data_IF_740668858492
#
_entry.id   IF_740668858492
#
_cell.length_a   1.000
_cell.length_b   1.000
_cell.length_c   1.000
_cell.angle_alpha   90.00
_cell.angle_beta   90.00
_cell.angle_gamma   90.00
#
_symmetry.space_group_name_H-M   'P 1'
#
loop_
_entity.id
_entity.type
_entity.pdbx_description
1 polymer ?
#
# COMPACT_ATOMS: atom_id res chain seq x y z
N UNK A 1 6.12 11.67 -31.22
CA UNK A 1 5.65 10.55 -29.74
C UNK A 1 4.08 10.15 -29.67
N UNK A 2 3.52 9.16 -29.83
CA UNK A 2 2.31 8.69 -29.65
C UNK A 2 2.15 8.57 -28.33
N UNK A 3 1.36 8.98 -26.97
CA UNK A 3 0.80 8.36 -26.14
C UNK A 3 0.07 7.23 -25.88
N UNK A 4 0.36 6.72 -26.29
CA UNK A 4 -0.83 5.44 -26.19
C UNK A 4 -1.17 5.56 -24.91
N UNK A 5 -2.84 5.88 -24.90
CA UNK A 5 -3.52 5.49 -23.77
C UNK A 5 -4.50 4.23 -23.55
N UNK A 6 -3.65 3.62 -22.65
CA UNK A 6 -4.82 2.63 -22.25
C UNK A 6 -6.06 2.88 -21.35
N UNK A 7 -6.95 2.57 -21.25
CA UNK A 7 -8.08 2.34 -20.24
C UNK A 7 -7.73 1.49 -19.13
N UNK A 8 -7.69 1.42 -18.00
CA UNK A 8 -8.01 0.82 -16.74
C UNK A 8 -8.66 1.72 -15.86
N UNK A 9 -8.77 0.17 -14.99
CA UNK A 9 -10.15 0.77 -13.66
C UNK A 9 -9.47 2.02 -12.97
N UNK A 10 -10.28 3.03 -12.73
CA UNK A 10 -9.71 4.24 -11.83
C UNK A 10 -9.28 3.91 -10.20
N UNK A 11 -9.98 2.47 -9.55
CA UNK A 11 -9.12 2.16 -8.46
C UNK A 11 -7.50 1.88 -8.58
N UNK A 12 -7.06 1.62 -9.65
CA UNK A 12 -5.87 1.39 -9.62
C UNK A 12 -4.79 2.55 -9.10
N UNK A 13 -5.02 3.89 -9.40
CA UNK A 13 -4.91 5.10 -9.05
C UNK A 13 -4.36 5.14 -7.78
N UNK A 14 -4.94 4.65 -6.74
CA UNK A 14 -5.10 4.51 -5.52
C UNK A 14 -4.13 3.48 -4.78
N UNK A 15 -3.35 2.62 -5.69
CA UNK A 15 -2.14 1.86 -5.67
C UNK A 15 -0.93 2.36 -4.65
N UNK A 16 -0.15 2.26 -3.85
CA UNK A 16 0.49 3.21 -3.21
C UNK A 16 1.78 2.99 -4.19
N UNK A 17 2.74 2.03 -4.71
CA UNK A 17 3.03 1.62 -5.53
C UNK A 17 3.34 1.96 -6.57
N UNK A 18 4.23 2.95 -7.25
CA UNK A 18 4.12 3.63 -8.88
C UNK A 18 4.40 2.84 -9.79
N UNK A 19 5.42 1.30 -9.71
CA UNK A 19 5.74 0.41 -10.44
C UNK A 19 4.96 -0.48 -10.86
N UNK A 20 4.02 -1.44 -9.30
CA UNK A 20 3.05 -2.37 -9.26
C UNK A 20 1.69 -1.51 -10.21
N UNK A 21 1.24 -0.19 -10.07
CA UNK A 21 0.75 0.36 -10.22
C UNK A 21 0.96 0.18 -12.19
N UNK A 22 2.00 0.57 -12.64
CA UNK A 22 2.14 0.20 -14.03
C UNK A 22 2.14 -0.81 -14.23
N UNK A 23 3.04 -1.83 -13.58
CA UNK A 23 2.33 -3.18 -14.10
C UNK A 23 1.32 -3.55 -14.28
N UNK A 24 0.14 -3.24 -13.45
CA UNK A 24 -1.17 -3.51 -13.15
C UNK A 24 -1.76 -3.06 -14.53
N UNK A 25 -1.22 -1.60 -14.94
CA UNK A 25 -1.92 -0.69 -16.14
C UNK A 25 -2.23 -1.59 -17.23
N UNK A 26 -0.80 -2.37 -17.28
CA UNK A 26 -0.84 -2.93 -18.60
C UNK A 26 -1.05 -4.72 -18.72
N UNK A 27 -1.50 -5.18 -17.43
CA UNK A 27 -1.84 -6.62 -17.32
C UNK A 27 -3.36 -6.76 -16.33
N UNK A 28 -3.88 -5.55 -15.99
CA UNK A 28 -5.50 -5.56 -15.13
C UNK A 28 -6.55 -6.66 -15.96
N UNK A 29 -6.47 -6.61 -17.14
CA UNK A 29 -7.11 -7.48 -17.92
C UNK A 29 -7.25 -8.80 -17.88
N UNK A 30 -6.09 -9.17 -17.35
CA UNK A 30 -5.37 -10.67 -16.83
C UNK A 30 -6.12 -11.55 -15.58
N UNK A 31 -6.60 -10.48 -14.79
CA UNK A 31 -7.32 -10.62 -13.23
C UNK A 31 -8.89 -10.06 -13.85
N UNK A 32 -9.53 -11.02 -12.41
CA UNK A 32 -10.63 -10.99 -12.01
C UNK A 32 -10.74 -9.43 -10.63
N UNK A 33 -10.90 -8.45 -11.55
CA UNK A 33 -10.28 -7.26 -11.03
C UNK A 33 -10.86 -6.65 -9.47
N UNK A 34 -12.09 -7.68 -8.92
CA UNK A 34 -12.40 -7.28 -7.81
C UNK A 34 -12.26 -8.62 -6.68
N UNK A 35 -11.88 -9.71 -7.27
CA UNK A 35 -11.18 -10.40 -6.51
C UNK A 35 -10.37 -10.36 -6.11
N UNK A 36 -9.09 -9.79 -7.20
CA UNK A 36 -7.53 -9.22 -6.99
C UNK A 36 -7.49 -7.73 -6.37
N UNK A 37 -8.57 -7.07 -5.91
CA UNK A 37 -8.54 -5.48 -5.62
C UNK A 37 -9.00 -5.84 -3.94
N UNK A 38 -9.56 -6.75 -3.52
CA UNK A 38 -10.10 -7.84 -2.31
C UNK A 38 -9.04 -8.31 -1.90
N UNK A 39 -8.02 -8.67 -2.48
CA UNK A 39 -7.19 -9.33 -2.13
C UNK A 39 -5.98 -8.51 -2.00
N UNK A 40 -5.66 -7.74 -2.53
CA UNK A 40 -4.80 -7.00 -2.17
C UNK A 40 -5.11 -5.87 -1.19
N UNK A 41 -6.36 -5.43 -1.29
CA UNK A 41 -6.48 -4.56 0.70
C UNK A 41 -6.51 -5.51 1.58
N UNK A 42 -6.35 -6.38 1.58
CA UNK A 42 -6.33 -7.07 2.65
C UNK A 42 -4.56 -7.65 2.79
N UNK A 43 -4.07 -7.18 1.76
CA UNK A 43 -2.21 -7.99 2.14
C UNK A 43 -1.50 -6.49 2.18
N UNK A 44 -2.56 -5.20 1.36
CA UNK A 44 -1.65 -3.90 1.68
C UNK A 44 -1.56 -3.59 3.44
N UNK A 45 -0.47 -3.29 3.77
CA UNK A 45 0.01 -3.09 5.24
C UNK A 45 0.58 -1.74 5.77
N UNK A 46 -0.04 -0.71 6.33
CA UNK A 46 0.65 0.31 7.09
C UNK A 46 1.52 0.17 7.87
N UNK A 47 2.87 0.29 7.55
CA UNK A 47 4.15 0.14 8.55
C UNK A 47 3.64 1.09 9.72
N UNK A 48 3.11 1.37 9.92
CA UNK A 48 2.26 1.96 12.15
C UNK A 48 3.07 0.99 12.59
N UNK A 49 3.52 1.00 13.49
CA UNK A 49 3.90 0.14 14.92
C UNK A 49 2.84 -0.35 15.57
N UNK A 50 2.53 -1.37 15.74
CA UNK A 50 1.40 -2.28 16.49
C UNK A 50 1.32 -1.53 17.81
N UNK A 51 0.03 -1.21 18.22
CA UNK A 51 -0.24 -0.50 19.75
C UNK A 51 0.14 0.49 20.03
N UNK A 52 0.60 1.58 18.95
CA UNK A 52 0.82 3.09 18.77
C UNK A 52 -1.05 3.73 18.46
N UNK A 53 -1.42 4.59 18.97
CA UNK A 53 -2.57 5.76 18.69
C UNK A 53 -2.09 6.12 17.69
N UNK A 54 -3.09 6.45 16.44
CA UNK A 54 -3.35 6.83 15.12
C UNK A 54 -4.06 8.11 15.54
N UNK A 55 -4.82 8.38 16.74
CA UNK A 55 -5.36 9.62 17.37
C UNK A 55 -5.31 9.74 18.51
N UNK A 56 -4.28 11.17 18.55
CA UNK A 56 -4.14 11.33 20.32
C UNK A 56 -4.95 12.60 20.29
N UNK A 57 -5.24 13.07 21.98
CA UNK A 57 -5.92 14.20 22.10
C UNK A 57 -4.41 15.15 22.73
N UNK A 58 -5.46 16.23 22.22
CA UNK A 58 -4.51 17.56 22.11
C UNK A 58 -5.01 18.12 23.73
N UNK A 59 -4.81 19.34 23.66
CA UNK A 59 -4.76 19.88 24.82
C UNK A 59 -6.04 20.26 25.76
N UNK A 60 -7.01 20.34 24.68
CA UNK A 60 -8.22 21.13 24.89
C UNK A 60 -9.56 19.50 25.18
N UNK A 61 -9.10 18.28 24.80
CA UNK A 61 -9.17 16.99 24.63
C UNK A 61 -9.64 16.28 23.94
N UNK A 62 -9.56 17.65 22.53
CA UNK A 62 -10.02 16.91 21.06
C UNK A 62 -9.28 16.02 20.27
N UNK A 63 -9.89 15.20 19.97
CA UNK A 63 -8.94 14.15 18.75
C UNK A 63 -8.36 14.45 17.74
N UNK A 64 -7.18 14.26 17.18
CA UNK A 64 -6.51 14.78 16.55
C UNK A 64 -5.33 13.72 16.00
N UNK A 65 -5.40 13.30 14.28
CA UNK A 65 -4.74 12.65 13.62
C UNK A 65 -2.87 13.01 14.57
N UNK A 66 -2.48 11.72 14.72
CA UNK A 66 -1.11 11.42 15.00
C UNK A 66 -0.16 12.06 13.58
N UNK A 67 0.75 13.03 13.63
CA UNK A 67 1.48 13.73 12.93
C UNK A 67 2.19 12.42 12.01
N UNK A 68 2.87 11.68 13.27
CA UNK A 68 3.67 10.66 12.85
C UNK A 68 2.98 9.35 11.77
N UNK A 69 1.23 9.40 11.75
CA UNK A 69 1.15 8.50 11.29
C UNK A 69 0.24 8.96 9.73
N UNK A 70 0.71 10.19 9.76
CA UNK A 70 0.34 11.32 7.98
C UNK A 70 1.74 11.05 7.84
N UNK A 71 3.08 11.39 8.10
CA UNK A 71 4.64 11.32 7.64
C UNK A 71 4.60 9.09 7.04
N UNK A 72 4.28 8.33 7.84
CA UNK A 72 4.07 6.89 7.43
C UNK A 72 3.07 6.69 6.60
N UNK A 73 2.27 6.88 6.61
CA UNK A 73 1.30 6.46 5.52
C UNK A 73 1.37 7.38 3.82
N UNK A 74 1.51 8.39 3.90
CA UNK A 74 1.90 9.22 2.66
C UNK A 74 3.31 9.02 1.91
N UNK A 75 3.68 8.15 2.31
CA UNK A 75 5.14 7.85 1.90
C UNK A 75 4.83 6.06 1.32
N UNK A 76 5.56 5.68 0.33
CA UNK A 76 5.34 4.53 -0.34
C UNK A 76 6.64 3.94 0.48
N UNK A 77 7.21 4.08 1.40
CA UNK A 77 8.40 3.43 2.09
C UNK A 77 7.01 2.94 3.55
N UNK A 78 6.67 3.61 3.70
CA UNK A 78 6.03 3.64 5.31
C UNK A 78 4.59 2.47 4.23
N UNK A 79 4.23 1.64 3.62
CA UNK A 79 3.51 0.89 3.48
C UNK A 79 4.44 -0.73 3.03
N UNK A 80 3.86 -2.01 3.52
CA UNK A 80 4.31 -3.24 2.74
C UNK A 80 3.22 -4.42 2.27
N UNK A 81 3.57 -5.26 1.56
CA UNK A 81 2.82 -6.59 1.12
C UNK A 81 2.65 -7.62 1.99
N UNK A 82 1.89 -8.46 1.80
CA UNK A 82 2.65 -9.63 2.60
C UNK A 82 3.57 -10.79 1.85
N UNK A 83 3.82 -11.52 2.57
CA UNK A 83 4.37 -12.75 1.68
C UNK A 83 3.20 -13.30 0.76
N UNK A 84 2.12 -13.61 1.12
CA UNK A 84 1.29 -14.52 0.52
C UNK A 84 1.02 -13.94 -0.80
N UNK A 85 0.63 -12.00 -0.96
CA UNK A 85 0.39 -11.80 -2.44
C UNK A 85 1.80 -11.76 -2.86
N UNK A 86 3.16 -11.06 -2.25
CA UNK A 86 3.85 -11.09 -3.48
C UNK A 86 4.49 -13.08 -4.08
N UNK A 87 3.68 -13.92 -3.39
CA UNK A 87 4.14 -15.43 -4.03
C UNK A 87 3.21 -15.51 -4.68
N UNK A 88 1.65 -15.07 -4.85
CA UNK A 88 0.81 -15.37 -5.44
C UNK A 88 0.80 -14.54 -6.74
N UNK A 89 1.43 -12.95 -6.80
CA UNK A 89 1.53 -12.04 -8.03
C UNK A 89 2.90 -11.58 -8.22
N UNK A 90 3.93 -12.78 -8.03
CA UNK A 90 5.74 -12.61 -8.55
C UNK A 90 5.77 -11.81 -9.44
N UNK A 91 4.99 -11.90 -10.94
CA UNK A 91 4.81 -11.06 -12.27
C UNK A 91 4.93 -9.30 -11.85
N UNK A 92 3.48 -9.12 -10.81
CA UNK A 92 3.21 -7.81 -10.83
C UNK A 92 4.21 -7.01 -10.26
N UNK A 93 5.37 -7.34 -9.25
CA UNK A 93 6.47 -7.22 -8.91
C UNK A 93 7.72 -6.84 -9.64
N UNK A 94 7.36 -7.33 -10.87
CA UNK A 94 8.63 -7.14 -11.53
C UNK A 94 9.23 -5.41 -11.40
N UNK A 95 10.55 -5.53 -11.19
CA UNK A 95 11.13 -4.44 -11.22
C UNK A 95 11.36 -3.58 -9.19
N UNK A 96 10.84 -4.07 -9.05
CA UNK A 96 10.38 -3.70 -6.93
C UNK A 96 11.37 -4.88 -6.62
N UNK A 97 12.62 -3.89 -5.19
CA UNK A 97 12.49 -4.44 -4.41
C UNK A 97 11.98 -5.19 -3.74
N UNK A 98 11.79 -6.50 -3.47
CA UNK A 98 10.68 -7.10 -2.73
C UNK A 98 10.86 -7.46 -1.72
N UNK A 99 12.17 -7.46 -0.93
CA UNK A 99 12.31 -7.95 0.48
C UNK A 99 12.25 -6.45 1.17
N UNK A 100 12.59 -5.53 0.58
CA UNK A 100 12.49 -3.53 0.89
C UNK A 100 10.59 -3.85 1.17
N UNK A 101 9.67 -4.42 0.27
CA UNK A 101 8.30 -4.46 0.07
C UNK A 101 7.59 -5.39 0.89
N UNK A 102 8.36 -6.01 1.48
CA UNK A 102 7.60 -7.39 2.46
C UNK A 102 7.73 -6.50 3.90
N UNK A 103 6.45 -6.95 3.88
CA UNK A 103 5.62 -6.19 5.48
C UNK A 103 6.51 -6.98 6.37
N UNK A 104 6.42 -6.92 7.22
CA UNK A 104 6.83 -7.25 8.60
C UNK A 104 6.19 -6.55 10.05
N UNK A 105 5.42 -6.97 10.83
CA UNK A 105 5.39 -6.64 12.59
C UNK A 105 6.33 -5.92 13.02
N UNK A 106 5.60 -4.39 13.13
CA UNK A 106 6.69 -3.67 14.34
C UNK A 106 6.01 -3.44 14.94
N UNK A 107 6.85 -3.37 16.62
CA UNK A 107 5.95 -3.34 17.48
C UNK A 107 6.53 -1.89 18.17
N UNK A 108 5.66 -1.28 18.55
CA UNK A 108 6.14 -0.06 18.67
C UNK A 108 5.74 0.70 20.07
N UNK A 109 6.54 2.05 20.81
CA UNK A 109 6.92 2.21 21.79
C UNK A 109 5.82 3.40 21.68
N UNK A 110 4.94 4.11 23.12
CA UNK A 110 3.86 5.16 22.58
C UNK A 110 4.60 6.78 22.09
N UNK A 111 3.46 7.02 21.26
CA UNK A 111 4.12 8.28 21.00
C UNK A 111 3.65 9.78 22.33
#
# INVERSE_FOLDING_TARGET
MAQLQHGHPVGLDFITWPQLRSNLAQNWYKYDYMGFTGYLSCCMKVRWPWGQGILVRDERDDLQICEGILDVFTKESGWGLTSEFIAKYPELLEGMNVEALRFQIMVGQAC
#
